data_IF_070567196075
#
_entry.id   IF_070567196075
#
_cell.length_a   1.000
_cell.length_b   1.000
_cell.length_c   1.000
_cell.angle_alpha   90.00
_cell.angle_beta   90.00
_cell.angle_gamma   90.00
#
_symmetry.space_group_name_H-M   'P 1'
#
loop_
_entity.id
_entity.type
_entity.pdbx_description
1 polymer ?
#
# COMPACT_ATOMS: atom_id res chain seq x y z
N UNK A 1 20.70 20.05 -14.93
CA UNK A 1 20.09 19.25 -13.82
C UNK A 1 19.74 18.19 -14.31
N UNK A 2 19.46 17.39 -14.52
CA UNK A 2 19.52 16.27 -15.21
C UNK A 2 18.44 15.73 -14.40
N UNK A 3 16.56 15.24 -14.66
CA UNK A 3 16.43 14.49 -14.08
C UNK A 3 16.55 12.84 -13.81
N UNK A 4 16.95 12.18 -12.36
CA UNK A 4 17.18 11.16 -12.68
C UNK A 4 15.46 10.47 -12.48
N UNK A 5 15.20 10.61 -13.80
CA UNK A 5 14.17 9.48 -14.27
C UNK A 5 15.17 8.13 -14.43
N UNK A 6 15.20 7.55 -13.64
CA UNK A 6 15.52 5.64 -13.87
C UNK A 6 14.53 5.23 -14.62
N UNK A 7 14.73 4.57 -15.97
CA UNK A 7 14.37 3.93 -16.55
C UNK A 7 13.34 2.98 -16.64
N UNK A 8 13.56 2.02 -15.21
CA UNK A 8 12.73 1.24 -14.79
C UNK A 8 11.68 1.93 -13.76
N UNK A 9 11.85 3.57 -13.15
CA UNK A 9 10.56 3.78 -12.06
C UNK A 9 8.83 3.41 -13.12
N UNK A 10 8.09 2.99 -12.68
CA UNK A 10 6.72 2.84 -12.81
C UNK A 10 6.00 3.94 -12.97
N UNK A 11 5.56 4.01 -14.63
CA UNK A 11 4.59 5.02 -14.58
C UNK A 11 3.50 5.42 -13.60
N UNK A 12 3.17 6.55 -13.19
CA UNK A 12 2.56 6.79 -11.95
C UNK A 12 0.71 6.44 -12.28
N UNK A 13 0.14 6.54 -13.61
CA UNK A 13 -1.12 6.37 -14.25
C UNK A 13 -1.01 4.98 -14.64
N UNK A 14 -0.28 4.18 -15.00
CA UNK A 14 0.07 2.62 -14.61
C UNK A 14 -0.17 2.07 -13.85
N UNK A 15 0.22 2.97 -12.77
CA UNK A 15 0.37 2.19 -11.50
C UNK A 15 -0.50 2.24 -10.66
N UNK A 16 -1.21 3.37 -10.86
CA UNK A 16 -2.68 3.46 -10.25
C UNK A 16 -3.75 2.45 -10.97
N UNK A 17 -3.89 2.65 -12.26
CA UNK A 17 -4.38 1.92 -13.06
C UNK A 17 -4.83 0.28 -13.02
N UNK A 18 -3.23 -0.09 -12.36
CA UNK A 18 -3.34 -1.41 -12.05
C UNK A 18 -3.29 -2.15 -10.93
N UNK A 19 -3.52 -0.87 -9.82
CA UNK A 19 -3.42 -1.50 -8.38
C UNK A 19 -4.99 -1.57 -8.22
N UNK A 20 -5.17 -2.58 -7.30
CA UNK A 20 -6.89 -2.82 -6.55
C UNK A 20 -7.73 -1.61 -5.89
N UNK A 21 -8.68 -1.73 -6.69
CA UNK A 21 -9.95 -0.76 -5.45
C UNK A 21 -10.05 -1.18 -4.15
N UNK A 22 -9.95 -0.14 -3.24
CA UNK A 22 -10.04 -0.33 -2.14
C UNK A 22 -11.10 -1.40 -1.94
N UNK A 23 -11.29 -2.96 -0.87
CA UNK A 23 -12.33 -3.59 -0.85
C UNK A 23 -12.70 -3.68 1.24
N UNK A 24 -13.58 -3.71 1.32
CA UNK A 24 -14.50 -3.20 2.46
C UNK A 24 -14.07 -2.66 3.15
N UNK A 25 -13.44 -2.32 4.34
CA UNK A 25 -13.28 -1.17 5.41
C UNK A 25 -12.44 -0.13 4.68
N UNK A 26 -11.11 -0.73 4.13
CA UNK A 26 -10.33 -0.17 3.36
C UNK A 26 -10.60 1.25 2.56
N UNK A 27 -9.90 2.49 2.94
CA UNK A 27 -10.44 3.53 1.99
C UNK A 27 -8.97 3.84 0.81
N UNK A 28 -9.17 4.00 0.09
CA UNK A 28 -8.09 4.21 -1.00
C UNK A 28 -8.27 5.50 -1.42
N UNK A 29 -6.70 6.10 -1.14
CA UNK A 29 -6.37 7.95 -1.97
C UNK A 29 -5.40 7.67 -2.51
N UNK A 30 -5.06 8.78 -3.75
CA UNK A 30 -4.37 9.14 -4.77
C UNK A 30 -3.71 10.12 -4.29
N UNK A 31 -3.17 10.39 -4.26
CA UNK A 31 -1.38 11.41 -3.97
C UNK A 31 -0.72 11.87 -5.07
N UNK A 32 -0.87 13.29 -5.19
CA UNK A 32 0.19 13.42 -6.68
C UNK A 32 1.79 12.52 -6.66
N UNK A 33 1.91 12.44 -8.05
CA UNK A 33 3.18 11.96 -8.01
C UNK A 33 3.17 10.31 -8.21
N UNK A 34 1.94 9.43 -8.15
CA UNK A 34 1.66 8.61 -8.14
C UNK A 34 1.39 7.77 -6.89
N UNK A 35 1.42 8.29 -6.13
CA UNK A 35 1.10 7.63 -4.54
C UNK A 35 -0.15 7.31 -4.08
N UNK A 36 0.05 5.91 -3.80
CA UNK A 36 -1.75 5.53 -3.39
C UNK A 36 -1.18 4.97 -2.14
N UNK A 37 -2.17 5.26 -1.78
CA UNK A 37 -2.50 5.16 -0.25
C UNK A 37 -3.78 4.24 -0.24
N UNK A 38 -4.17 3.07 0.59
CA UNK A 38 -4.63 2.46 1.42
C UNK A 38 -4.54 2.49 3.15
N UNK A 39 -5.74 2.97 3.20
CA UNK A 39 -5.69 3.17 4.98
C UNK A 39 -7.06 2.48 5.21
N UNK A 40 -6.49 1.62 6.52
CA UNK A 40 -7.53 0.87 7.46
C UNK A 40 -7.93 2.10 8.47
N UNK A 41 -9.15 2.92 8.99
CA UNK A 41 -9.05 3.66 10.14
C UNK A 41 -9.42 2.90 10.70
N UNK A 42 -8.68 3.55 12.01
CA UNK A 42 -8.84 2.69 13.71
C UNK A 42 -10.27 4.32 13.78
N UNK A 43 -11.22 3.46 14.46
CA UNK A 43 -12.77 4.65 14.78
C UNK A 43 -11.58 5.31 16.42
N UNK A 44 -11.19 4.65 17.01
CA UNK A 44 -10.94 5.22 17.85
C UNK A 44 -9.31 5.38 18.57
N UNK A 45 -8.69 5.57 18.12
CA UNK A 45 -7.39 5.87 18.02
C UNK A 45 -6.47 6.60 16.95
N UNK A 46 -5.61 7.19 17.38
CA UNK A 46 -4.75 8.62 16.78
C UNK A 46 -4.46 7.82 15.54
N UNK A 47 -4.04 6.49 15.27
CA UNK A 47 -3.17 6.21 14.15
C UNK A 47 -4.08 5.03 13.63
N UNK A 48 -4.24 4.45 11.92
CA UNK A 48 -4.81 3.58 11.20
C UNK A 48 -4.34 2.13 12.07
N UNK A 49 -5.49 1.47 11.37
CA UNK A 49 -5.26 0.12 12.08
C UNK A 49 -3.83 -0.53 10.90
N UNK A 50 -4.03 0.22 9.93
CA UNK A 50 -3.47 -0.05 9.26
C UNK A 50 -3.29 0.84 7.81
N UNK A 51 -2.06 0.78 7.11
CA UNK A 51 -2.07 1.51 6.04
C UNK A 51 -0.92 0.90 4.98
N UNK A 52 -1.35 0.66 3.69
CA UNK A 52 -0.06 0.48 3.06
C UNK A 52 0.02 1.38 1.58
N UNK A 53 0.99 1.74 1.35
CA UNK A 53 1.79 2.99 0.51
C UNK A 53 2.29 2.22 -0.67
N UNK A 54 1.96 2.24 -1.93
CA UNK A 54 2.40 2.35 -2.87
C UNK A 54 2.69 3.46 -3.81
N UNK A 55 3.88 3.35 -4.74
CA UNK A 55 4.87 4.37 -4.82
C UNK A 55 5.46 4.41 -6.02
N UNK A 56 5.66 4.85 -7.82
CA UNK A 56 6.27 4.47 -8.38
C UNK A 56 8.08 4.87 -7.72
N UNK A 57 9.20 4.05 -7.37
CA UNK A 57 10.41 4.03 -7.36
C UNK A 57 11.30 4.75 -8.06
N UNK A 58 11.11 6.09 -8.03
CA UNK A 58 11.60 7.25 -8.40
C UNK A 58 13.24 7.22 -8.34
N UNK A 59 14.17 6.97 -7.12
CA UNK A 59 15.52 6.92 -6.72
C UNK A 59 15.61 5.72 -6.58
N UNK A 60 15.58 4.53 -7.23
CA UNK A 60 15.80 3.06 -6.82
C UNK A 60 15.66 2.30 -8.12
N UNK A 61 16.49 1.27 -8.64
CA UNK A 61 16.65 0.79 -9.67
C UNK A 61 15.33 -0.63 -9.70
N UNK A 62 14.30 0.24 -8.93
CA UNK A 62 12.70 -0.90 -9.03
C UNK A 62 11.66 -0.03 -9.95
N UNK A 63 10.74 -0.85 -10.08
CA UNK A 63 9.65 -0.05 -10.78
C UNK A 63 8.64 0.41 -9.66
N UNK A 64 8.28 -0.42 -8.25
CA UNK A 64 7.57 0.29 -7.56
C UNK A 64 7.90 0.14 -5.79
N UNK A 65 7.50 0.85 -5.00
CA UNK A 65 8.01 1.09 -3.46
C UNK A 65 6.74 0.56 -3.38
N UNK A 66 6.51 -0.45 -2.05
CA UNK A 66 5.50 -0.44 -0.78
C UNK A 66 5.92 -0.57 0.66
N UNK A 67 5.00 0.28 1.28
CA UNK A 67 5.63 0.30 2.57
C UNK A 67 4.50 0.33 3.71
N UNK A 68 3.70 -1.02 3.86
CA UNK A 68 2.86 -1.30 5.01
C UNK A 68 3.34 -0.60 6.08
N UNK A 69 2.00 -0.35 6.51
CA UNK A 69 2.27 0.77 8.75
C UNK A 69 1.63 -0.10 8.97
N UNK A 70 1.49 -0.28 10.15
CA UNK A 70 0.21 -1.27 11.07
C UNK A 70 0.60 -0.47 12.75
N UNK A 71 -0.93 -0.20 13.14
CA UNK A 71 -0.96 1.27 13.97
C UNK A 71 -0.30 2.39 13.81
N UNK A 72 0.30 2.93 14.52
CA UNK A 72 1.47 3.86 14.51
C UNK A 72 2.88 3.25 14.10
N UNK A 73 3.31 2.46 14.05
CA UNK A 73 4.50 1.87 13.39
C UNK A 73 4.23 1.70 11.67
N UNK A 74 5.27 2.19 11.10
CA UNK A 74 6.24 1.92 9.67
C UNK A 74 7.09 0.68 9.66
N UNK A 75 6.44 -0.09 8.93
CA UNK A 75 6.93 -1.41 8.13
C UNK A 75 8.10 -1.24 7.21
N UNK A 76 8.74 -2.02 6.84
CA UNK A 76 10.18 -1.72 6.09
C UNK A 76 9.58 -1.68 4.92
N UNK A 77 9.99 -0.61 3.59
CA UNK A 77 10.00 -0.44 2.44
C UNK A 77 10.40 -1.68 1.57
N UNK A 78 9.65 -2.49 0.40
CA UNK A 78 9.87 -3.32 -0.38
C UNK A 78 10.03 -3.06 -1.97
N UNK A 79 10.48 -3.02 -2.12
CA UNK A 79 10.69 -3.09 -3.63
C UNK A 79 10.63 -3.92 -4.83
N UNK A 80 9.70 -3.29 -5.58
CA UNK A 80 9.10 -4.27 -6.53
C UNK A 80 9.96 -3.99 -8.17
N UNK A 81 10.47 -5.11 -9.08
CA UNK A 81 10.69 -4.64 -10.08
C UNK A 81 9.47 -4.36 -11.51
N UNK A 82 8.40 -4.77 -11.28
CA UNK A 82 7.21 -4.57 -12.06
C UNK A 82 5.52 -4.42 -11.52
N UNK A 83 5.26 -3.65 -12.05
CA UNK A 83 3.54 -3.20 -11.07
C UNK A 83 3.15 -4.55 -11.12
N UNK A 84 2.83 -5.71 -11.64
CA UNK A 84 2.28 -6.95 -11.47
C UNK A 84 2.74 -7.25 -10.04
N UNK A 85 4.31 -7.43 -9.80
CA UNK A 85 4.06 -8.04 -8.60
C UNK A 85 4.08 -7.49 -7.72
N UNK A 86 4.01 -6.08 -7.96
CA UNK A 86 3.73 -4.76 -6.43
C UNK A 86 1.89 -4.97 -6.41
N UNK A 87 1.09 -5.86 -7.63
CA UNK A 87 -0.28 -5.36 -7.29
C UNK A 87 -0.46 -6.50 -6.36
N UNK A 88 0.44 -7.94 -7.28
CA UNK A 88 0.11 -9.03 -6.29
C UNK A 88 0.15 -8.79 -4.17
N UNK A 89 1.26 -8.28 -4.05
CA UNK A 89 1.46 -7.93 -2.70
C UNK A 89 0.31 -6.90 -2.12
N UNK A 90 0.38 -6.13 -2.62
CA UNK A 90 -0.62 -4.94 -2.61
C UNK A 90 -2.04 -5.88 -2.02
N UNK A 91 -2.58 -6.28 -2.83
CA UNK A 91 -3.91 -7.41 -3.07
C UNK A 91 -3.70 -8.33 -1.36
N UNK A 92 -2.32 -9.17 -1.35
CA UNK A 92 -1.99 -10.14 -0.28
C UNK A 92 -1.98 -9.48 0.87
N UNK A 93 -1.72 -8.08 1.23
CA UNK A 93 -1.33 -7.59 2.51
C UNK A 93 -2.59 -6.80 2.68
N UNK A 94 -3.61 -6.04 1.75
CA UNK A 94 -4.69 -5.82 2.21
C UNK A 94 -5.49 -7.36 2.60
N UNK A 95 -5.59 -8.09 2.10
CA UNK A 95 -6.32 -9.25 2.09
C UNK A 95 -5.79 -9.93 3.69
N UNK A 96 -4.90 -10.27 3.80
CA UNK A 96 -4.26 -10.85 5.26
C UNK A 96 -4.09 -9.54 6.48
N UNK A 97 -4.71 -8.39 6.64
CA UNK A 97 -5.03 -7.79 7.55
C UNK A 97 -6.23 -7.76 8.05
N UNK A 98 -7.11 -7.66 6.61
CA UNK A 98 -8.54 -8.05 6.87
C UNK A 98 -8.93 -9.40 7.49
N UNK A 99 -8.29 -10.03 6.96
CA UNK A 99 -8.66 -11.70 7.61
C UNK A 99 -8.07 -11.34 9.25
N UNK A 100 -7.27 -11.03 9.59
CA UNK A 100 -6.70 -11.14 10.90
C UNK A 100 -7.55 -10.00 11.97
N UNK A 101 -8.05 -8.96 11.22
CA UNK A 101 -9.03 -7.90 11.86
C UNK A 101 -10.64 -8.83 11.75
N UNK A 102 -11.46 -9.85 11.07
CA UNK A 102 -12.47 -10.31 11.37
C UNK A 102 -12.21 -11.32 12.37
N UNK A 103 -10.96 -11.79 12.55
CA UNK A 103 -10.26 -12.93 13.43
C UNK A 103 -10.78 -12.21 14.54
N UNK A 104 -9.74 -11.10 14.45
CA UNK A 104 -9.66 -10.59 16.32
C UNK A 104 -11.09 -9.99 17.12
N UNK A 105 -11.96 -9.31 16.09
CA UNK A 105 -13.16 -9.37 16.40
C UNK A 105 -14.22 -10.56 16.37
N UNK A 106 -14.14 -11.30 16.05
CA UNK A 106 -14.67 -12.77 16.09
C UNK A 106 -14.33 -13.30 17.77
N UNK A 107 -13.13 -13.63 18.23
CA UNK A 107 -12.39 -14.15 19.20
C UNK A 107 -12.88 -12.84 20.23
N UNK A 108 -13.64 -11.75 20.19
CA UNK A 108 -13.80 -10.61 21.73
C UNK A 108 -15.12 -10.74 22.06
N UNK A 109 -16.05 -12.31 22.02
CA UNK A 109 -17.38 -11.90 22.76
C UNK A 109 -17.37 -13.44 23.08
N UNK A 110 -17.48 -13.99 25.15
CA UNK A 110 -17.55 -15.17 25.34
C UNK A 110 -18.76 -15.56 25.41
#
# INVERSE_FOLDING_TARGET
MERLDTDTAADPTALSNALPPASGKWKRYEHTGGIIEYRLPDPDGMCAVAKVTARPAYLSDAAVQIKPTRGCSGGETVQFETIEAAVTEVQAELDTVSERIDSASNESYP
#
